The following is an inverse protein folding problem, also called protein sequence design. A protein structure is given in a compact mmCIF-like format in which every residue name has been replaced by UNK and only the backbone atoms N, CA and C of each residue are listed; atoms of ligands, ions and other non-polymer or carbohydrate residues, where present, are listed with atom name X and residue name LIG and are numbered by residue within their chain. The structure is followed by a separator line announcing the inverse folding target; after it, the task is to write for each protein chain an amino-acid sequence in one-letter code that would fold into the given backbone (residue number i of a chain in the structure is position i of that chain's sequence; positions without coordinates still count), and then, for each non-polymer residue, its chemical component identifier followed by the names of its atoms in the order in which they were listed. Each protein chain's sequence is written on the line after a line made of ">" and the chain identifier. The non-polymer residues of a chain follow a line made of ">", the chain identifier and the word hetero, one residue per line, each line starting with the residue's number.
data_IF_929609492052
#
_entry.id   IF_929609492052
#
_cell.length_a   1.000
_cell.length_b   1.000
_cell.length_c   1.000
_cell.angle_alpha   90.00
_cell.angle_beta   90.00
_cell.angle_gamma   90.00
#
_symmetry.space_group_name_H-M   'P 1'
#
loop_
_entity.id
_entity.type
_entity.pdbx_description
1 polymer ?
#
# COMPACT_ATOMS: atom_id res chain seq x y z
N UNK A 1 -16.32 -11.16 4.33
CA UNK A 1 -16.01 -10.76 3.15
C UNK A 1 -14.02 -10.85 3.09
N UNK A 2 -13.67 -10.82 1.98
CA UNK A 2 -12.23 -10.55 1.83
C UNK A 2 -11.75 -8.77 1.97
N UNK A 3 -13.10 -8.02 1.55
CA UNK A 3 -12.92 -6.44 1.56
C UNK A 3 -12.71 -5.85 3.02
N UNK A 4 -13.59 -6.68 3.91
CA UNK A 4 -13.28 -6.43 5.40
C UNK A 4 -12.43 -6.60 6.29
N UNK A 5 -11.91 -8.02 5.71
CA UNK A 5 -10.82 -8.44 6.42
C UNK A 5 -9.67 -7.83 6.07
N UNK A 6 -9.57 -7.18 5.03
CA UNK A 6 -8.24 -6.45 4.79
C UNK A 6 -8.82 -5.17 5.09
N UNK A 7 -9.48 -4.27 5.16
CA UNK A 7 -9.91 -3.16 5.85
C UNK A 7 -9.37 -3.12 7.36
N UNK A 8 -10.35 -4.43 8.43
CA UNK A 8 -9.52 -3.93 9.49
C UNK A 8 -8.11 -4.95 9.84
N UNK A 9 -7.93 -5.55 8.38
CA UNK A 9 -6.60 -6.27 8.99
C UNK A 9 -6.52 -7.69 9.93
N UNK A 10 -7.29 -8.29 9.47
CA UNK A 10 -7.90 -9.60 10.09
C UNK A 10 -7.06 -10.64 9.30
N UNK A 11 -6.41 -11.66 10.59
CA UNK A 11 -5.19 -12.68 9.61
C UNK A 11 -5.68 -14.14 9.64
N UNK A 12 -6.40 -14.16 9.97
CA UNK A 12 -7.26 -15.82 9.74
C UNK A 12 -7.78 -15.85 8.48
N UNK A 13 -8.51 -15.02 8.17
CA UNK A 13 -9.49 -15.29 6.72
C UNK A 13 -7.64 -15.16 5.45
N UNK A 14 -6.83 -14.38 5.40
CA UNK A 14 -5.67 -14.25 4.66
C UNK A 14 -5.20 -15.68 4.54
N UNK A 15 -4.78 -16.41 5.88
CA UNK A 15 -4.46 -17.61 5.88
C UNK A 15 -5.39 -18.90 5.63
N UNK A 16 -6.50 -18.65 5.55
CA UNK A 16 -7.47 -19.80 4.93
C UNK A 16 -7.19 -19.88 3.60
N UNK A 17 -7.30 -18.44 2.85
CA UNK A 17 -6.99 -18.10 1.40
C UNK A 17 -5.41 -18.55 0.94
N UNK A 18 -5.03 -18.62 1.91
CA UNK A 18 -3.59 -19.37 1.59
C UNK A 18 -3.20 -21.20 1.41
N UNK A 19 -3.86 -21.76 1.91
CA UNK A 19 -4.26 -22.95 2.34
C UNK A 19 -5.03 -23.28 0.59
N UNK A 20 -5.39 -22.45 0.02
CA UNK A 20 -6.09 -22.56 -0.90
C UNK A 20 -5.52 -22.36 -2.14
N UNK A 21 -4.91 -21.25 -1.94
CA UNK A 21 -4.03 -21.02 -3.20
C UNK A 21 -2.54 -21.70 -2.95
N UNK A 22 -2.16 -22.14 -1.73
CA UNK A 22 -1.23 -22.29 -1.78
C UNK A 22 0.38 -22.15 -1.87
N UNK A 23 1.32 -21.93 -0.53
CA UNK A 23 2.33 -20.75 -0.62
C UNK A 23 2.75 -21.32 -1.86
N UNK A 24 3.40 -22.08 -2.01
CA UNK A 24 4.36 -22.38 -3.22
C UNK A 24 4.04 -21.57 -4.70
N UNK A 25 2.33 -21.47 -4.88
CA UNK A 25 2.06 -20.63 -5.69
C UNK A 25 2.17 -19.01 -5.43
N UNK A 26 1.74 -19.06 -4.24
CA UNK A 26 2.06 -17.47 -3.94
C UNK A 26 3.33 -16.85 -3.87
N UNK A 27 4.42 -17.82 -3.30
CA UNK A 27 5.54 -17.67 -4.00
C UNK A 27 5.93 -16.94 -5.15
N UNK A 28 5.75 -18.11 -6.07
CA UNK A 28 5.91 -17.59 -7.33
C UNK A 28 4.76 -16.20 -8.00
N UNK A 29 3.85 -15.98 -7.96
CA UNK A 29 3.59 -14.95 -7.71
C UNK A 29 4.39 -13.81 -7.29
N UNK A 30 5.15 -13.90 -6.49
CA UNK A 30 6.12 -12.75 -5.43
C UNK A 30 7.42 -12.71 -6.19
N UNK A 31 7.95 -13.60 -6.42
CA UNK A 31 9.13 -14.24 -7.39
C UNK A 31 8.95 -13.04 -8.96
N UNK A 32 7.84 -13.44 -9.45
CA UNK A 32 7.15 -12.71 -10.38
C UNK A 32 7.15 -11.31 -10.22
N UNK A 33 7.07 -10.41 -9.08
CA UNK A 33 6.92 -9.52 -8.56
C UNK A 33 8.45 -8.63 -8.30
N UNK A 34 8.98 -9.65 -8.34
CA UNK A 34 10.84 -9.39 -8.34
C UNK A 34 11.34 -9.38 -6.39
N UNK A 35 10.48 -10.34 -6.04
CA UNK A 35 10.76 -10.62 -4.74
C UNK A 35 11.90 -11.49 -4.93
N UNK A 36 13.38 -11.37 -4.50
CA UNK A 36 14.60 -12.33 -4.86
C UNK A 36 14.64 -12.57 -3.01
N UNK A 37 14.54 -12.20 -2.09
CA UNK A 37 14.86 -12.79 -0.84
C UNK A 37 14.12 -14.11 -0.21
N UNK A 38 13.06 -14.83 -0.77
CA UNK A 38 12.29 -15.79 -0.76
C UNK A 38 13.43 -17.20 -0.33
N UNK A 39 12.74 -18.08 0.51
CA UNK A 39 13.57 -19.17 0.88
C UNK A 39 12.48 -20.15 0.94
N UNK A 40 12.76 -21.68 0.90
CA UNK A 40 11.93 -22.51 0.94
C UNK A 40 11.66 -22.74 2.07
N UNK A 41 12.05 -22.43 3.49
CA UNK A 41 11.39 -21.93 4.58
C UNK A 41 10.03 -21.41 4.93
N UNK A 42 9.84 -20.53 3.64
CA UNK A 42 9.37 -19.52 3.48
C UNK A 42 7.51 -20.15 2.92
N UNK A 43 7.80 -21.30 2.29
CA UNK A 43 6.52 -22.22 1.76
C UNK A 43 6.06 -22.34 3.33
N UNK A 44 5.27 -21.62 3.02
CA UNK A 44 4.66 -22.03 4.75
C UNK A 44 3.09 -21.11 5.08
N UNK A 45 2.73 -21.61 5.60
CA UNK A 45 1.10 -20.24 5.68
C UNK A 45 1.60 -19.02 6.63
N UNK A 46 2.30 -18.82 7.06
CA UNK A 46 2.71 -17.77 7.78
C UNK A 46 3.11 -16.56 7.04
N UNK A 47 3.43 -17.16 5.34
CA UNK A 47 3.77 -16.43 4.29
C UNK A 47 2.53 -15.39 4.31
N UNK A 48 1.40 -15.72 4.34
CA UNK A 48 0.39 -14.79 4.17
C UNK A 48 0.15 -13.53 5.39
N UNK A 49 0.71 -13.55 6.32
CA UNK A 49 1.00 -12.84 7.26
C UNK A 49 2.35 -12.05 7.08
N UNK A 50 2.78 -12.06 5.82
CA UNK A 50 4.56 -11.61 6.41
C UNK A 50 5.37 -12.39 6.61
N UNK A 51 5.37 -13.59 7.13
CA UNK A 51 6.38 -14.69 7.86
C UNK A 51 7.68 -14.89 6.99
N UNK A 52 8.43 -14.03 6.82
CA UNK A 52 9.90 -13.99 5.98
C UNK A 52 11.19 -14.64 6.44
N UNK A 53 11.53 -15.44 6.41
CA UNK A 53 12.85 -16.07 7.23
C UNK A 53 14.25 -14.83 6.56
N UNK A 54 14.11 -14.34 5.66
CA UNK A 54 14.89 -13.33 5.43
C UNK A 54 14.69 -11.96 5.41
N UNK A 55 12.85 -11.90 5.65
CA UNK A 55 12.56 -10.43 5.59
C UNK A 55 12.70 -9.96 4.15
N UNK A 56 12.47 -9.01 3.77
CA UNK A 56 12.04 -8.11 2.24
C UNK A 56 12.79 -6.75 2.48
N UNK A 57 13.12 -6.44 1.17
CA UNK A 57 13.54 -5.01 1.00
C UNK A 57 12.50 -4.22 0.70
N UNK A 58 12.56 -2.63 1.20
CA UNK A 58 11.58 -1.64 0.87
C UNK A 58 11.08 -1.61 -0.64
N UNK A 59 13.07 -2.00 -1.42
CA UNK A 59 12.85 -1.74 -2.63
C UNK A 59 11.95 -2.72 -3.44
N UNK A 60 12.18 -3.99 -3.10
CA UNK A 60 11.57 -4.74 -3.69
C UNK A 60 9.92 -4.98 -3.34
N UNK A 61 9.42 -4.56 -2.04
CA UNK A 61 8.32 -4.22 -1.86
C UNK A 61 7.22 -2.93 -2.48
N UNK A 62 8.44 -1.94 -2.75
CA UNK A 62 8.10 -1.39 -3.76
C UNK A 62 7.34 -1.48 -4.86
N UNK A 63 8.13 -2.09 -5.45
CA UNK A 63 8.04 -3.04 -7.02
C UNK A 63 7.06 -3.96 -6.80
N UNK A 64 7.04 -4.84 -5.88
CA UNK A 64 5.76 -5.71 -6.00
C UNK A 64 4.53 -4.66 -6.16
N UNK A 65 4.07 -3.51 -4.93
CA UNK A 65 3.24 -2.59 -5.10
C UNK A 65 3.07 -1.75 -6.48
N UNK A 66 4.01 -1.26 -7.00
CA UNK A 66 4.25 -0.72 -7.88
C UNK A 66 3.52 -1.89 -9.43
N UNK A 67 3.79 -3.13 -9.34
CA UNK A 67 3.15 -4.39 -9.64
C UNK A 67 1.38 -4.00 -10.33
N UNK A 68 0.73 -4.10 -8.81
CA UNK A 68 -0.72 -3.74 -8.45
C UNK A 68 -0.84 -2.57 -9.38
N UNK A 69 -0.22 -1.21 -8.97
CA UNK A 69 -0.37 0.10 -9.44
C UNK A 69 -0.30 0.05 -10.95
N UNK A 70 0.61 -0.59 -11.71
CA UNK A 70 0.82 -0.76 -12.91
C UNK A 70 0.07 -1.57 -13.59
N UNK A 71 -1.20 -1.90 -13.29
CA UNK A 71 -2.37 -3.14 -14.01
C UNK A 71 -1.94 -4.58 -14.13
N UNK A 72 -1.24 -5.09 -13.20
CA UNK A 72 -0.26 -6.30 -13.22
C UNK A 72 0.91 -6.55 -13.73
N UNK A 73 1.32 -4.93 -14.28
CA UNK A 73 3.13 -5.40 -15.06
C UNK A 73 3.63 -5.08 -14.25
N UNK A 74 4.46 -6.06 -14.10
CA UNK A 74 5.70 -5.73 -13.43
C UNK A 74 7.03 -5.07 -14.05
N UNK A 75 7.65 -4.03 -13.69
CA UNK A 75 8.69 -3.39 -14.21
C UNK A 75 9.91 -3.08 -13.19
N UNK A 76 11.15 -3.65 -13.57
CA UNK A 76 12.55 -3.81 -12.67
C UNK A 76 12.72 -2.28 -12.21
N UNK A 77 13.04 -1.87 -11.35
CA UNK A 77 13.26 -0.83 -10.15
C UNK A 77 14.78 -0.21 -11.09
N UNK A 78 14.90 0.37 -11.59
CA UNK A 78 16.15 1.34 -11.89
C UNK A 78 16.60 2.13 -11.28
N UNK A 79 18.18 2.55 -10.94
CA UNK A 79 18.42 3.60 -10.39
C UNK A 79 19.15 5.06 -11.09
N UNK A 80 18.94 4.67 -12.45
CA UNK A 80 19.54 5.77 -13.87
C UNK A 80 18.68 5.35 -14.96
N UNK A 81 18.62 6.34 -15.76
CA UNK A 81 18.17 5.49 -17.30
C UNK A 81 19.19 6.15 -18.31
N UNK A 82 20.49 6.50 -17.89
CA UNK A 82 21.16 6.79 -18.79
C UNK A 82 22.62 6.67 -17.88
N UNK A 83 23.94 6.76 -18.11
CA UNK A 83 25.20 7.41 -18.18
C UNK A 83 25.82 8.40 -19.27
N UNK A 84 26.12 9.43 -19.38
CA UNK A 84 26.89 9.99 -20.29
C UNK A 84 28.08 10.73 -19.73
N UNK A 85 28.95 11.04 -20.82
CA UNK A 85 30.59 11.06 -20.78
C UNK A 85 30.73 12.87 -20.84
N UNK A 86 31.61 13.46 -20.89
CA UNK A 86 31.78 15.02 -20.93
C UNK A 86 31.72 15.04 -21.60
N UNK A 87 31.20 15.06 -22.94
CA UNK A 87 30.97 15.26 -24.11
C UNK A 87 29.08 14.78 -24.59
N UNK A 88 28.47 14.52 -23.79
CA UNK A 88 27.06 14.43 -23.99
C UNK A 88 26.82 13.23 -24.57
N UNK A 89 27.92 11.90 -24.63
CA UNK A 89 27.50 10.94 -26.07
C UNK A 89 27.13 10.16 -24.63
N UNK A 90 26.05 8.96 -24.74
CA UNK A 90 25.63 8.13 -23.67
C UNK A 90 26.74 6.99 -24.28
N UNK A 91 27.06 6.72 -22.39
CA UNK A 91 27.84 5.40 -22.45
C UNK A 91 27.17 3.87 -22.31
N UNK A 92 26.07 3.90 -21.35
CA UNK A 92 25.32 2.82 -20.82
C UNK A 92 24.15 4.10 -20.84
N UNK A 93 22.66 3.27 -21.23
CA UNK A 93 21.51 3.27 -20.99
C UNK A 93 21.14 1.77 -19.94
N UNK A 94 20.11 1.89 -18.96
CA UNK A 94 19.69 1.36 -18.45
C UNK A 94 18.27 0.40 -19.41
N UNK A 95 18.63 -1.15 -19.07
CA UNK A 95 17.64 -1.67 -19.32
C UNK A 95 16.56 -2.30 -18.39
N UNK A 96 15.50 -2.24 -18.34
CA UNK A 96 14.81 -3.22 -17.81
C UNK A 96 13.91 -3.99 -18.40
N UNK A 97 14.02 -4.80 -17.23
CA UNK A 97 12.87 -6.36 -17.24
C UNK A 97 11.49 -5.53 -17.50
N UNK A 98 10.54 -6.05 -18.01
CA UNK A 98 8.99 -5.87 -17.75
C UNK A 98 8.65 -7.48 -18.08
N UNK A 99 7.71 -7.88 -17.31
CA UNK A 99 7.25 -8.97 -17.31
C UNK A 99 5.20 -8.63 -16.60
N UNK A 100 4.32 -9.45 -17.57
CA UNK A 100 3.17 -9.07 -16.90
C UNK A 100 3.10 -10.42 -15.60
N UNK A 101 2.17 -10.16 -14.44
CA UNK A 101 2.17 -11.15 -13.46
C UNK A 101 0.63 -11.27 -13.35
N UNK A 102 -0.18 -10.54 -13.33
CA UNK A 102 -1.39 -10.73 -13.45
C UNK A 102 -2.22 -10.05 -14.33
N UNK A 103 -3.35 -10.26 -14.82
CA UNK A 103 -4.29 -9.36 -15.41
C UNK A 103 -4.84 -7.71 -14.95
N UNK A 104 -4.93 -7.08 -15.40
CA UNK A 104 -5.35 -5.44 -15.40
C UNK A 104 -6.64 -5.21 -14.56
N UNK A 105 -7.60 -6.51 -14.94
CA UNK A 105 -9.21 -7.10 -14.40
C UNK A 105 -8.51 -7.48 -12.42
N UNK A 106 -7.30 -8.27 -12.91
CA UNK A 106 -7.71 -8.64 -11.15
C UNK A 106 -6.54 -7.51 -10.44
N UNK A 107 -5.41 -6.61 -10.94
CA UNK A 107 -4.98 -5.71 -10.64
C UNK A 107 -6.20 -4.96 -9.90
N UNK A 108 -7.27 -4.98 -10.86
CA UNK A 108 -8.23 -3.35 -10.22
C UNK A 108 -8.87 -3.66 -9.12
N UNK A 109 -9.21 -5.19 -9.00
CA UNK A 109 -10.08 -5.67 -8.20
C UNK A 109 -8.73 -5.72 -6.56
N UNK A 110 -7.92 -5.58 -6.70
CA UNK A 110 -6.84 -5.71 -5.59
C UNK A 110 -6.29 -4.27 -5.48
N UNK A 111 -6.72 -3.08 -6.43
CA UNK A 111 -6.79 -1.81 -6.00
C UNK A 111 -7.98 -1.25 -5.24
N UNK A 112 -9.23 -2.05 -5.58
CA UNK A 112 -10.71 -1.71 -5.00
C UNK A 112 -10.71 -2.06 -3.44
N UNK A 113 -9.28 -3.08 -3.13
CA UNK A 113 -9.75 -4.12 -2.30
C UNK A 113 -8.73 -3.08 -1.04
N UNK A 114 -7.70 -2.93 -1.82
CA UNK A 114 -6.69 -1.63 -1.30
C UNK A 114 -7.23 -0.27 -0.89
N UNK A 115 -8.25 0.26 -1.10
CA UNK A 115 -8.71 1.14 -0.93
C UNK A 115 -9.72 1.35 0.55
N UNK A 116 -9.70 -0.05 1.01
CA UNK A 116 -10.40 -0.31 2.39
C UNK A 116 -9.84 0.44 3.55
N UNK A 117 -7.97 0.13 3.53
CA UNK A 117 -8.04 0.41 4.82
C UNK A 117 -7.44 2.07 5.39
N UNK A 118 -7.77 2.64 3.59
CA UNK A 118 -7.76 4.41 3.89
C UNK A 118 -9.34 4.53 4.22
N UNK A 119 -10.36 3.73 3.34
CA UNK A 119 -11.34 4.73 3.15
C UNK A 119 -12.39 4.26 4.08
N UNK A 120 -12.14 3.02 4.63
CA UNK A 120 -13.29 2.38 5.43
C UNK A 120 -13.62 2.66 6.65
N UNK A 121 -14.73 2.76 7.52
CA UNK A 121 -14.89 3.01 8.65
C UNK A 121 -13.96 2.39 9.99
N UNK A 122 -13.23 1.28 9.70
CA UNK A 122 -12.57 0.31 10.61
C UNK A 122 -10.87 0.26 9.71
N UNK A 123 -10.79 1.20 8.76
CA UNK A 123 -9.93 1.01 7.92
C UNK A 123 -8.56 1.41 8.77
N UNK A 124 -6.92 0.92 8.84
CA UNK A 124 -5.91 1.06 9.60
C UNK A 124 -5.16 2.12 9.15
N UNK A 125 -5.59 2.63 7.98
CA UNK A 125 -4.82 3.92 7.33
C UNK A 125 -5.34 4.96 7.27
N UNK A 126 -6.65 5.02 7.55
CA UNK A 126 -7.58 6.24 7.22
C UNK A 126 -7.14 7.60 7.11
N UNK A 127 -5.75 7.86 7.93
CA UNK A 127 -4.78 8.86 8.38
C UNK A 127 -4.10 9.37 7.00
N UNK A 128 -4.15 8.12 5.78
CA UNK A 128 -3.22 8.47 4.86
C UNK A 128 -4.29 9.09 3.43
N UNK A 129 -5.13 9.57 3.92
CA UNK A 129 -6.07 9.90 2.56
C UNK A 129 -5.16 10.97 1.89
N UNK A 130 -5.60 11.19 0.43
CA UNK A 130 -5.48 11.92 0.09
C UNK A 130 -6.53 12.96 -0.95
N UNK A 131 -7.01 14.14 -0.22
CA UNK A 131 -8.11 15.02 -0.43
C UNK A 131 -8.36 14.42 -2.46
N UNK A 132 -9.46 14.38 -2.82
CA UNK A 132 -9.49 14.16 -4.23
C UNK A 132 -9.17 13.00 -4.73
N UNK A 133 -7.81 12.32 -4.47
CA UNK A 133 -7.29 11.20 -4.93
C UNK A 133 -7.31 9.79 -4.73
N UNK A 134 -7.61 8.84 -5.12
CA UNK A 134 -7.70 7.29 -4.77
C UNK A 134 -6.30 7.05 -4.06
N UNK A 135 -6.44 6.34 -2.87
CA UNK A 135 -5.13 5.71 -2.28
C UNK A 135 -5.35 4.17 -1.70
N UNK A 136 -4.44 3.74 -2.40
CA UNK A 136 -4.51 2.15 -2.17
C UNK A 136 -3.62 1.94 -1.26
N UNK A 137 -3.54 1.66 -0.22
CA UNK A 137 -2.30 1.06 0.85
C UNK A 137 -2.74 -0.07 1.75
N UNK A 138 -1.87 -0.35 2.61
CA UNK A 138 -1.51 -1.61 3.76
C UNK A 138 -0.49 -1.15 4.56
N UNK A 139 -0.89 -1.32 5.85
CA UNK A 139 -0.27 -1.33 7.27
C UNK A 139 0.53 -2.93 7.29
N UNK A 140 1.79 -2.38 7.60
CA UNK A 140 2.23 -4.03 8.21
C UNK A 140 2.85 -3.38 9.74
N UNK A 141 2.84 -4.32 10.28
CA UNK A 141 3.29 -4.75 11.97
C UNK A 141 3.42 -6.14 12.33
N UNK A 142 5.23 -6.48 12.46
CA UNK A 142 5.64 -7.37 12.97
C UNK A 142 5.24 -7.66 14.54
N UNK A 143 5.43 -9.04 15.17
CA UNK A 143 5.37 -8.95 16.35
C UNK A 143 5.93 -8.17 17.32
N UNK A 144 5.37 -7.86 18.47
CA UNK A 144 6.35 -7.56 19.33
C UNK A 144 6.33 -5.76 18.97
N UNK A 145 6.07 -5.57 17.79
CA UNK A 145 6.22 -4.15 17.40
C UNK A 145 7.84 -3.98 16.78
N UNK A 146 8.41 -4.89 16.36
CA UNK A 146 9.49 -4.39 15.55
C UNK A 146 9.91 -3.55 14.34
N UNK A 147 8.72 -3.87 13.80
CA UNK A 147 9.00 -3.53 12.19
C UNK A 147 7.40 -2.87 12.25
N UNK A 148 7.43 -1.51 11.49
CA UNK A 148 6.33 -0.57 11.44
C UNK A 148 6.50 -1.00 9.52
N UNK A 149 5.15 -0.64 8.50
CA UNK A 149 5.50 -1.26 7.24
C UNK A 149 4.09 0.13 7.13
N UNK A 150 4.15 0.85 5.93
CA UNK A 150 3.17 1.24 4.93
C UNK A 150 3.74 1.28 3.76
N UNK A 151 2.81 0.34 3.07
CA UNK A 151 2.83 0.02 1.52
C UNK A 151 1.82 0.59 0.74
N UNK A 152 1.90 1.66 -0.20
CA UNK A 152 0.92 2.34 -0.66
C UNK A 152 1.46 2.97 -2.35
N UNK A 153 -0.23 3.12 -2.73
CA UNK A 153 -0.09 3.59 -4.30
C UNK A 153 -0.84 4.52 -4.60
N UNK A 154 -0.73 5.88 -5.44
CA UNK A 154 -1.80 6.77 -6.32
C UNK A 154 -1.97 6.21 -7.39
N UNK A 155 -2.83 6.84 -8.02
CA UNK A 155 -2.64 6.41 -9.92
C UNK A 155 -1.51 7.13 -10.00
N UNK A 156 -0.71 8.21 -9.63
CA UNK A 156 0.39 8.76 -9.86
C UNK A 156 1.90 8.08 -9.31
N UNK A 157 1.88 7.44 -8.14
CA UNK A 157 3.18 7.16 -7.53
C UNK A 157 2.90 6.16 -6.37
N UNK A 158 4.02 5.05 -6.53
CA UNK A 158 4.19 4.14 -5.43
C UNK A 158 4.69 4.43 -4.45
N UNK A 159 4.86 4.16 -3.22
CA UNK A 159 5.64 4.75 -2.41
C UNK A 159 5.62 3.45 -1.01
N UNK A 160 7.02 2.95 -0.72
CA UNK A 160 6.79 2.25 0.34
C UNK A 160 7.87 2.80 1.90
N UNK A 161 7.27 2.27 3.52
CA UNK A 161 7.90 2.82 4.15
C UNK A 161 8.29 1.80 5.30
N UNK A 162 9.44 1.40 5.64
CA UNK A 162 9.98 0.94 6.57
C UNK A 162 10.15 1.93 7.90
N UNK A 163 9.86 1.42 9.02
CA UNK A 163 10.10 2.02 10.07
C UNK A 163 10.76 1.20 11.26
N UNK A 164 11.60 0.92 11.77
CA UNK A 164 12.48 -0.06 12.55
C UNK A 164 13.85 0.24 12.72
N UNK A 165 14.17 -1.19 13.08
CA UNK A 165 15.97 -1.08 14.25
C UNK A 165 16.41 -1.84 13.27
N UNK A 166 17.66 -1.93 12.75
CA UNK A 166 18.82 -3.10 12.83
C UNK A 166 19.24 -3.90 13.15
N UNK A 167 18.79 -4.18 14.91
CA UNK A 167 18.24 -5.21 15.45
C UNK A 167 17.34 -4.46 16.22
N UNK A 168 16.59 -6.31 16.56
CA UNK A 168 15.06 -5.88 16.83
C UNK A 168 15.00 -5.45 18.09
N UNK A 169 14.23 -4.49 18.19
CA UNK A 169 13.64 -3.62 19.55
C UNK A 169 12.88 -2.57 19.27
N UNK A 170 11.65 -3.09 20.14
CA UNK A 170 10.15 -3.10 20.76
C UNK A 170 9.98 -1.31 20.12
N UNK A 171 9.20 -0.91 19.12
CA UNK A 171 8.89 0.72 19.17
C UNK A 171 7.84 0.91 19.70
N UNK A 172 7.91 2.11 20.70
CA UNK A 172 6.90 2.51 21.43
C UNK A 172 6.19 3.29 20.54
N UNK A 173 5.30 3.88 20.26
CA UNK A 173 4.45 4.70 19.94
C UNK A 173 3.15 4.93 19.87
N UNK A 174 2.53 6.10 19.99
CA UNK A 174 1.23 6.26 20.51
C UNK A 174 0.24 6.41 19.41
N UNK A 175 -0.39 4.97 19.33
CA UNK A 175 -1.52 4.61 18.65
C UNK A 175 -1.89 5.14 16.85
N UNK A 176 -0.44 5.74 16.68
CA UNK A 176 -0.19 6.10 14.82
C UNK A 176 0.60 5.14 14.82
N UNK A 177 0.83 4.04 13.67
CA UNK A 177 1.89 3.83 12.84
C UNK A 177 2.85 5.01 12.09
N UNK A 178 3.76 4.87 12.61
CA UNK A 178 5.16 5.98 11.99
C UNK A 178 5.19 5.90 10.64
N UNK A 179 5.65 4.59 10.48
CA UNK A 179 5.77 4.36 8.82
C UNK A 179 4.84 5.42 8.09
N UNK A 180 3.51 4.98 8.37
CA UNK A 180 2.33 5.52 8.03
C UNK A 180 2.04 7.25 7.88
N UNK A 181 2.37 7.68 9.13
CA UNK A 181 2.76 9.22 9.20
C UNK A 181 3.97 9.57 8.05
N UNK A 182 5.00 8.76 8.26
CA UNK A 182 5.85 9.35 7.00
C UNK A 182 5.44 9.79 5.78
N UNK A 183 4.67 8.16 5.10
CA UNK A 183 4.16 7.50 4.15
C UNK A 183 3.61 9.08 3.57
N UNK A 184 2.22 9.38 4.79
CA UNK A 184 1.36 10.32 4.44
C UNK A 184 1.83 11.93 4.43
N UNK A 185 2.81 12.00 4.67
CA UNK A 185 3.34 13.31 4.76
C UNK A 185 4.01 13.83 3.38
N UNK A 186 4.70 12.80 3.07
CA UNK A 186 5.33 12.23 1.83
C UNK A 186 4.62 12.68 -0.03
N UNK A 187 3.76 11.53 0.82
CA UNK A 187 2.87 11.30 0.05
C UNK A 187 1.64 12.94 -0.62
N UNK A 188 1.19 13.42 -0.02
CA UNK A 188 0.76 14.97 0.51
C UNK A 188 1.47 16.10 -0.34
N UNK A 189 2.62 16.11 0.26
CA UNK A 189 3.46 17.03 -0.36
C UNK A 189 3.68 16.68 -1.90
N UNK A 190 4.27 15.67 -2.35
CA UNK A 190 4.48 15.55 -3.85
C UNK A 190 2.96 15.18 -4.60
N UNK A 191 1.94 15.28 -4.02
CA UNK A 191 0.70 15.41 -4.92
C UNK A 191 0.08 16.65 -4.94
N UNK A 192 0.51 17.86 -4.13
CA UNK A 192 -0.04 19.46 -4.17
C UNK A 192 0.66 19.72 -5.60
N UNK A 193 -0.99 20.05 -5.76
CA UNK A 193 -0.71 20.80 -7.56
C UNK A 193 -1.69 19.78 -8.50
N UNK A 194 -1.32 18.32 -8.01
CA UNK A 194 -2.17 17.19 -8.84
C UNK A 194 -3.39 17.37 -9.22
N UNK A 195 -3.69 16.71 -10.53
CA UNK A 195 -5.66 16.84 -10.78
C UNK A 195 -6.03 15.51 -9.51
N UNK A 196 -7.20 15.85 -9.37
CA UNK A 196 -7.47 14.70 -8.77
C UNK A 196 -8.16 13.84 -10.15
N UNK A 197 -7.35 12.52 -9.62
CA UNK A 197 -7.67 11.50 -10.47
C UNK A 197 -8.18 10.01 -9.80
N UNK A 198 -8.88 8.75 -10.39
CA UNK A 198 -9.38 7.88 -9.46
C UNK A 198 -8.45 6.76 -10.78
N UNK A 199 -8.66 5.33 -9.91
CA UNK A 199 -8.06 4.11 -10.57
C UNK A 199 -8.95 3.86 -11.31
N UNK A 200 -8.95 3.53 -12.79
CA UNK A 200 -9.41 3.61 -14.28
C UNK A 200 -10.00 2.10 -14.42
N UNK A 201 -11.46 1.77 -13.70
CA UNK A 201 -11.85 0.75 -13.77
C UNK A 201 -12.01 -0.12 -15.70
N UNK A 202 -11.77 -1.26 -15.81
CA UNK A 202 -11.45 -2.33 -17.03
C UNK A 202 -12.94 -2.05 -17.70
N UNK A 203 -13.26 -2.08 -18.86
CA UNK A 203 -14.48 -2.56 -19.20
C UNK A 203 -14.98 -4.19 -19.01
N UNK A 204 -14.02 -4.46 -18.41
CA UNK A 204 -14.06 -6.21 -17.93
C UNK A 204 -14.56 -6.47 -16.70
N UNK A 205 -14.65 -5.44 -16.06
CA UNK A 205 -14.84 -5.67 -14.75
C UNK A 205 -16.90 -5.62 -14.47
N UNK A 206 -17.11 -6.19 -13.86
CA UNK A 206 -18.98 -6.03 -13.69
C UNK A 206 -18.71 -5.79 -11.99
N UNK A 207 -20.05 -4.83 -12.15
CA UNK A 207 -19.94 -4.20 -10.72
C UNK A 207 -21.56 -4.45 -10.05
N UNK A 208 -21.50 -5.17 -8.92
CA UNK A 208 -22.62 -6.05 -8.52
C UNK A 208 -23.38 -5.73 -7.52
N UNK A 209 -24.48 -5.53 -7.02
CA UNK A 209 -24.80 -5.11 -5.42
C UNK A 209 -24.79 -6.26 -4.65
N UNK A 210 -24.44 -6.43 -3.57
CA UNK A 210 -24.28 -8.16 -2.81
C UNK A 210 -24.73 -7.79 -1.81
N UNK A 211 -25.58 -8.58 -1.35
CA UNK A 211 -26.01 -8.61 0.15
C UNK A 211 -25.06 -8.80 1.05
N UNK A 212 -24.87 -8.22 2.32
CA UNK A 212 -23.89 -8.29 3.10
C UNK A 212 -24.39 -9.40 3.94
N UNK A 213 -25.23 -9.85 4.28
CA UNK A 213 -26.05 -11.01 5.15
C UNK A 213 -25.40 -12.43 4.22
N UNK A 214 -25.35 -12.87 3.12
CA UNK A 214 -25.07 -13.43 2.90
C UNK A 214 -23.63 -13.67 1.42
N UNK A 215 -23.16 -12.90 0.98
CA UNK A 215 -22.31 -12.70 0.35
C UNK A 215 -22.75 -12.60 -1.49
N UNK A 216 -24.31 -12.86 -1.65
CA UNK A 216 -24.67 -13.42 -2.84
C UNK A 216 -25.19 -11.95 -3.62
N UNK A 217 -25.45 -11.68 -4.82
CA UNK A 217 -25.89 -10.58 -5.30
C UNK A 217 -27.68 -10.28 -5.11
N UNK A 218 -27.37 -8.94 -4.77
CA UNK A 218 -28.80 -8.67 -3.85
C UNK A 218 -29.85 -8.74 -4.54
N UNK A 219 -30.99 -8.99 -3.65
CA UNK A 219 -32.14 -8.68 -4.40
C UNK A 219 -33.35 -7.43 -3.61
N UNK A 220 -34.23 -6.85 -3.76
CA UNK A 220 -34.95 -6.05 -3.69
C UNK A 220 -35.49 -6.06 -1.83
N UNK A 221 -35.33 -7.76 -1.80
CA UNK A 221 -35.54 -7.08 0.17
C UNK A 221 -34.40 -7.10 0.85
N UNK A 222 -33.45 -7.13 0.34
CA UNK A 222 -32.08 -7.37 1.14
C UNK A 222 -31.57 -5.93 1.61
N UNK A 223 -31.71 -5.74 2.83
CA UNK A 223 -31.89 -4.34 3.59
C UNK A 223 -30.54 -3.90 3.65
N UNK A 224 -29.58 -5.04 3.61
CA UNK A 224 -27.88 -4.24 4.31
C UNK A 224 -27.30 -5.13 2.71
N UNK A 225 -26.45 -3.86 2.00
CA UNK A 225 -26.20 -4.20 0.59
C UNK A 225 -24.96 -2.80 0.36
N UNK A 226 -24.01 -4.06 -0.09
CA UNK A 226 -22.60 -2.92 -0.78
C UNK A 226 -22.68 -2.99 -2.21
N UNK A 227 -21.82 -2.35 -2.67
CA UNK A 227 -20.85 -2.49 -3.93
C UNK A 227 -19.67 -3.30 -4.37
N UNK A 228 -19.86 -4.33 -4.90
CA UNK A 228 -18.42 -5.41 -5.14
C UNK A 228 -17.95 -5.30 -6.66
N UNK A 229 -17.21 -5.91 -6.86
CA UNK A 229 -16.58 -5.63 -8.23
C UNK A 229 -15.53 -7.43 -8.38
N UNK A 230 -16.26 -7.22 -10.04
CA UNK A 230 -16.05 -9.45 -10.38
C UNK A 230 -15.48 -9.35 -11.23
N UNK A 231 -14.51 -9.86 -11.78
CA UNK A 231 -14.50 -10.46 -12.86
C UNK A 231 -15.86 -10.76 -14.14
N UNK A 232 -15.84 -10.48 -15.20
CA UNK A 232 -17.08 -11.06 -16.16
C UNK A 232 -17.31 -12.43 -15.83
N UNK A 233 -18.39 -12.60 -15.22
CA UNK A 233 -18.71 -13.94 -15.15
C UNK A 233 -18.52 -14.40 -14.11
N UNK A 234 -17.86 -14.22 -12.93
CA UNK A 234 -17.42 -14.73 -11.68
C UNK A 234 -18.26 -13.87 -10.41
N UNK A 235 -19.42 -13.70 -11.00
CA UNK A 235 -19.95 -12.74 -9.52
C UNK A 235 -21.29 -13.91 -9.53
N UNK A 236 -21.44 -14.30 -7.62
CA UNK A 236 -21.78 -15.29 -7.18
C UNK A 236 -23.27 -14.86 -7.24
N UNK A 237 -24.64 -16.20 -7.17
CA UNK A 237 -25.39 -16.29 -7.77
C UNK A 237 -26.51 -15.12 -6.51
N UNK A 238 -27.84 -15.07 -6.96
CA UNK A 238 -28.72 -14.23 -6.20
C UNK A 238 -28.90 -14.86 -4.97
N UNK A 239 -29.41 -14.44 -4.32
CA UNK A 239 -29.33 -13.92 -3.10
C UNK A 239 -30.64 -15.28 -2.18
N UNK A 240 -30.27 -16.24 -1.85
CA UNK A 240 -31.53 -17.26 -1.50
C UNK A 240 -32.20 -16.69 -0.04
N UNK A 241 -32.00 -15.82 0.76
CA UNK A 241 -31.95 -15.82 2.32
C UNK A 241 -33.19 -14.75 1.69
N UNK A 242 -33.34 -13.81 1.06
CA UNK A 242 -34.38 -12.65 0.70
C UNK A 242 -34.99 -13.19 -0.60
N UNK A 243 -36.08 -12.40 -0.47
CA UNK A 243 -36.81 -12.36 -1.73
C UNK A 243 -36.82 -10.92 -2.45
N UNK A 244 -37.37 -11.22 -3.73
CA UNK A 244 -37.66 -9.69 -4.77
C UNK A 244 -36.69 -10.07 -6.06
N UNK A 245 -36.85 -8.91 -7.33
CA UNK A 245 -36.09 -9.03 -8.17
C UNK A 245 -34.48 -8.66 -7.75
N UNK A 246 -33.71 -9.21 -8.83
CA UNK A 246 -31.79 -8.71 -8.50
C UNK A 246 -32.35 -7.47 -8.27
N UNK A 247 -31.47 -6.27 -7.26
CA UNK A 247 -31.60 -5.11 -7.45
C UNK A 247 -30.50 -4.61 -8.38
N UNK A 248 -30.79 -4.16 -9.49
CA UNK A 248 -30.01 -3.62 -10.90
C UNK A 248 -29.46 -2.49 -10.57
N UNK A 249 -27.91 -1.98 -10.64
CA UNK A 249 -27.46 -0.57 -11.33
C UNK A 249 -28.11 -0.17 -12.07
N UNK A 250 -29.26 0.96 -11.27
CA UNK A 250 -30.20 1.86 -12.01
C UNK A 250 -28.80 3.13 -12.68
N UNK A 251 -28.18 2.84 -13.80
CA UNK A 251 -27.85 3.83 -14.14
C UNK A 251 -28.53 4.93 -14.66
N UNK A 252 -28.62 5.80 -14.12
CA UNK A 252 -29.75 7.24 -14.97
C UNK A 252 -30.55 7.15 -14.67
N UNK A 253 -31.46 7.65 -13.45
CA UNK A 253 -32.07 8.98 -13.16
C UNK A 253 -32.29 9.87 -12.20
N UNK A 254 -32.94 10.63 -12.63
CA UNK A 254 -32.37 12.22 -11.79
C UNK A 254 -33.40 11.97 -9.86
N UNK A 255 -32.46 12.50 -9.67
CA UNK A 255 -33.35 13.26 -8.20
C UNK A 255 -33.90 12.41 -6.97
N UNK A 256 -33.05 11.78 -6.15
CA UNK A 256 -33.10 12.25 -5.15
C UNK A 256 -31.62 12.12 -4.14
N UNK A 257 -31.07 13.19 -3.60
CA UNK A 257 -30.20 12.69 -2.84
C UNK A 257 -30.23 11.82 -1.17
N UNK A 258 -29.96 10.55 -1.19
CA UNK A 258 -29.75 9.70 -0.46
C UNK A 258 -28.22 9.30 0.14
N UNK A 259 -27.34 9.93 0.67
CA UNK A 259 -25.96 9.53 0.96
C UNK A 259 -26.45 8.08 1.68
N UNK A 260 -26.13 7.00 0.85
CA UNK A 260 -26.00 5.59 1.60
C UNK A 260 -24.70 5.56 2.09
N UNK A 261 -24.53 5.97 3.41
CA UNK A 261 -23.91 5.65 4.68
C UNK A 261 -23.83 4.33 4.66
N UNK A 262 -23.32 3.32 4.61
CA UNK A 262 -23.41 2.25 5.03
C UNK A 262 -22.97 2.08 6.33
N UNK A 263 -24.08 2.55 7.67
CA UNK A 263 -23.96 2.40 8.63
C UNK A 263 -24.65 1.13 9.07
N UNK A 264 -23.24 0.09 9.42
CA UNK A 264 -23.49 -1.23 10.67
C UNK A 264 -23.70 -0.43 11.87
N UNK A 265 -25.08 -0.69 12.47
CA UNK A 265 -25.51 -0.43 13.59
C UNK A 265 -24.74 -1.74 14.52
N UNK A 266 -23.01 -1.14 15.42
CA UNK A 266 -23.76 -1.97 16.52
C UNK A 266 -23.99 -1.42 17.69
N UNK A 267 -24.81 -2.06 18.55
CA UNK A 267 -25.56 -1.53 19.60
C UNK A 267 -24.33 -0.87 20.71
N UNK A 268 -23.52 0.13 20.41
CA UNK A 268 -22.39 0.62 21.21
C UNK A 268 -23.29 1.81 22.07
N UNK A 269 -23.39 1.70 23.70
CA UNK A 269 -23.75 3.05 24.63
C UNK A 269 -23.19 4.13 23.94
N UNK A 270 -24.00 5.27 23.83
CA UNK A 270 -23.61 6.59 23.55
C UNK A 270 -22.35 7.05 24.83
N UNK A 271 -21.35 7.26 24.60
CA UNK A 271 -20.81 7.97 25.79
C UNK A 271 -21.08 9.48 24.99
N UNK A 272 -21.76 10.25 26.02
CA UNK A 272 -21.90 11.34 25.79
C UNK A 272 -20.49 12.48 26.68
N UNK A 273 -20.01 12.91 25.00
CA UNK A 273 -19.35 14.09 25.17
C UNK A 273 -19.31 15.18 26.14
N UNK A 274 -18.62 15.09 26.79
CA UNK A 274 -19.14 16.39 27.97
C UNK A 274 -18.72 18.15 26.84
N UNK A 275 -19.29 18.77 26.50
CA UNK A 275 -18.93 19.88 26.12
C UNK A 275 -18.18 20.91 26.17
N UNK A 276 -17.49 20.66 27.13
CA UNK A 276 -16.25 21.39 27.47
C UNK A 276 -14.69 20.79 27.21
N UNK A 277 -14.80 19.76 26.71
CA UNK A 277 -13.22 19.01 25.76
C UNK A 277 -13.26 19.75 24.32
N UNK A 278 -14.62 20.20 23.76
CA UNK A 278 -14.18 20.69 22.68
C UNK A 278 -12.95 22.31 22.13
N UNK A 279 -13.01 22.49 23.26
CA UNK A 279 -12.18 23.72 23.68
C UNK A 279 -10.73 23.53 23.62
N UNK A 280 -10.40 22.26 23.98
CA UNK A 280 -8.58 21.71 24.25
C UNK A 280 -8.08 21.69 22.99
N UNK A 281 -8.85 21.20 22.06
CA UNK A 281 -8.76 20.60 20.95
C UNK A 281 -7.84 21.55 20.00
N UNK A 282 -8.25 22.96 19.70
CA UNK A 282 -8.46 23.96 19.07
C UNK A 282 -7.35 24.74 19.23
N UNK A 283 -6.54 24.88 20.28
CA UNK A 283 -5.23 25.68 20.85
C UNK A 283 -3.91 24.80 20.90
N UNK A 284 -4.04 23.74 20.52
CA UNK A 284 -2.16 22.91 20.68
C UNK A 284 -1.93 22.77 19.13
N UNK A 285 -2.78 23.15 17.75
CA UNK A 285 -2.66 23.08 16.70
C UNK A 285 -2.10 24.48 15.85
N UNK A 286 -2.07 25.56 16.85
CA UNK A 286 -0.95 26.81 16.37
C UNK A 286 0.46 26.00 16.52
N UNK A 287 1.06 25.51 14.98
CA UNK A 287 2.35 26.01 14.65
C UNK A 287 2.46 27.16 14.86
N UNK A 288 3.49 27.83 15.52
CA UNK A 288 4.63 29.18 15.72
C UNK A 288 5.45 28.74 14.72
N UNK A 289 5.42 29.22 13.46
CA UNK A 289 6.55 29.62 12.14
C UNK A 289 7.85 30.34 13.25
N UNK A 290 8.87 29.67 13.97
CA UNK A 290 10.17 30.89 14.10
C UNK A 290 10.93 30.81 12.73
N UNK A 291 11.49 32.18 12.23
CA UNK A 291 12.25 32.03 11.13
C UNK A 291 13.51 31.42 11.26
N UNK A 292 13.84 30.56 10.54
CA UNK A 292 15.45 29.85 10.73
C UNK A 292 16.32 30.97 10.23
N UNK A 293 17.15 31.89 10.84
CA UNK A 293 18.18 32.15 10.70
C UNK A 293 19.23 31.15 10.35
N UNK A 294 19.48 31.42 9.19
CA UNK A 294 20.52 30.89 7.94
C UNK A 294 21.39 31.31 8.14
N UNK A 295 22.59 31.09 9.46
CA UNK A 295 23.98 31.60 9.59
C UNK A 295 24.60 29.73 9.36
N UNK A 296 25.14 30.14 8.01
CA UNK A 296 26.03 28.79 7.64
C UNK A 296 27.27 29.62 8.08
N UNK A 297 27.91 28.61 9.38
CA UNK A 297 29.49 28.53 9.57
C UNK A 297 29.73 27.67 8.78
N UNK A 298 30.48 28.28 7.94
CA UNK A 298 31.91 27.64 7.30
C UNK A 298 33.12 27.07 7.26
N UNK A 299 33.07 26.05 8.81
CA UNK A 299 34.09 25.51 9.07
C UNK A 299 34.89 24.27 8.10
N UNK A 300 35.96 25.00 7.44
CA UNK A 300 36.73 23.54 6.86
C UNK A 300 37.47 23.17 7.93
N UNK A 301 37.79 21.97 7.68
CA UNK A 301 38.84 21.34 8.34
C UNK A 301 40.44 21.54 7.94
N UNK A 302 41.25 22.06 9.02
CA UNK A 302 42.62 22.18 8.84
C UNK A 302 43.24 21.39 8.43
N UNK A 303 43.83 21.08 7.05
CA UNK A 303 44.63 19.57 6.86
C UNK A 303 45.91 19.40 7.48
N UNK A 304 46.31 18.64 8.61
CA UNK A 304 47.72 19.02 9.24
C UNK A 304 48.41 17.51 8.18
N UNK A 305 49.30 18.02 8.19
CA UNK A 305 50.40 17.50 6.78
C UNK A 305 50.90 15.85 7.62
N UNK A 306 50.55 15.34 7.04
CA UNK A 306 51.74 14.03 7.38
C UNK A 306 52.39 13.53 6.91
N UNK A 307 53.67 13.41 6.97
CA UNK A 307 54.72 13.14 6.23
C UNK A 307 54.42 11.71 5.10
N UNK A 308 55.40 11.65 4.18
CA UNK A 308 55.52 10.82 2.65
C UNK A 308 56.33 9.62 3.12
N UNK A 309 55.69 9.05 3.12
CA UNK A 309 56.22 6.97 3.07
C UNK A 309 56.31 6.69 1.98
N UNK A 310 57.81 6.16 1.37
CA UNK A 310 57.95 6.05 0.11
C UNK A 310 57.64 3.90 0.46
N UNK A 311 56.64 3.85 -0.74
CA UNK A 311 56.39 2.40 -0.97
C UNK A 311 57.14 2.54 -2.28
N UNK A 312 57.71 1.28 -2.30
CA UNK A 312 58.19 0.84 -3.68
C UNK A 312 57.16 -0.43 -4.54
N UNK A 313 57.57 -0.30 -5.89
CA UNK A 313 57.19 -1.42 -6.43
C UNK A 313 56.66 -3.01 -6.23
N UNK A 314 55.42 -3.49 -6.11
CA UNK A 314 55.47 -4.90 -6.35
C UNK A 314 54.32 -5.05 -7.48
N UNK A 315 54.81 -5.25 -8.89
CA UNK A 315 53.60 -5.76 -9.77
C UNK A 315 53.24 -7.13 -9.51
N UNK A 316 51.73 -7.37 -9.47
CA UNK A 316 51.44 -9.18 -9.70
C UNK A 316 50.21 -8.71 -10.14
N UNK A 317 50.40 -8.98 -11.87
CA UNK A 317 49.60 -9.15 -12.88
C UNK A 317 48.36 -10.79 -12.52
N UNK A 318 47.13 -10.84 -12.16
CA UNK A 318 46.89 -12.26 -12.29
C UNK A 318 45.84 -11.71 -13.76
N UNK A 319 45.72 -13.06 -14.43
CA UNK A 319 45.17 -12.89 -15.52
C UNK A 319 43.93 -13.97 -14.94
N UNK A 320 42.79 -13.88 -15.29
CA UNK A 320 41.37 -15.01 -14.95
C UNK A 320 41.13 -15.16 -15.96
N UNK A 321 40.67 -16.24 -16.47
CA UNK A 321 40.13 -16.69 -18.00
C UNK A 321 38.89 -16.95 -17.96
#
# INVERSE_FOLDING_TARGET
>A
TVRRALESSQNVPFVEMMEEVTPKEAISYLENMGITSLTQEDESLGLALGGLQNGITPLEMAAAYATIANDGEYIEPVFYSSITNSTGKIIMEAEQDTRNVFSEQVAYVVKELLTQPVEGSHGTATYCSILGIDVAAKTGTTDENYDKWLCGFTPYYTAVTWFGFDQNETIDYNNQNPAGIIWANVMRRIHNGLQNISFVKPGSIDTEMICADTGMIARTGCTNTYEEYFLRGTAPDLCTEHSGSKLNDSGSNTGNTSQSTGIYRDDEEELELDPDDEEKIVEENEIVEEPIDNEIETNEPEIDDMPAENNTENSNVVDIP
#
